data_IF_320666566005
#
_entry.id   IF_320666566005
#
_cell.length_a   1.000
_cell.length_b   1.000
_cell.length_c   1.000
_cell.angle_alpha   90.00
_cell.angle_beta   90.00
_cell.angle_gamma   90.00
#
_symmetry.space_group_name_H-M   'P 1'
#
loop_
_entity.id
_entity.type
_entity.pdbx_description
1 polymer ?
#
# COMPACT_ATOMS: atom_id res chain seq x y z
N UNK A 1 57.67 -16.50 -74.64
CA UNK A 1 58.73 -16.71 -73.93
C UNK A 1 58.72 -15.59 -72.67
N UNK A 2 58.92 -16.06 -71.32
CA UNK A 2 59.46 -17.95 -70.74
C UNK A 2 58.58 -18.35 -69.57
N UNK A 3 57.94 -18.72 -69.70
CA UNK A 3 57.65 -19.91 -68.98
C UNK A 3 58.41 -20.66 -67.86
N UNK A 4 59.84 -20.12 -67.48
CA UNK A 4 60.72 -20.28 -67.00
C UNK A 4 60.73 -19.23 -65.51
N UNK A 5 60.04 -18.00 -66.18
CA UNK A 5 59.60 -16.89 -64.99
C UNK A 5 58.89 -16.77 -63.92
N UNK A 6 58.02 -18.32 -64.14
CA UNK A 6 56.78 -18.45 -62.92
C UNK A 6 57.68 -19.50 -62.40
N UNK A 7 58.35 -20.50 -62.46
CA UNK A 7 59.47 -21.38 -61.89
C UNK A 7 59.95 -20.67 -60.80
N UNK A 8 60.96 -19.97 -61.12
CA UNK A 8 61.89 -19.47 -60.22
C UNK A 8 60.96 -18.87 -58.79
N UNK A 9 59.60 -18.55 -58.99
CA UNK A 9 58.55 -17.78 -58.07
C UNK A 9 58.49 -18.80 -57.22
N UNK A 10 57.83 -20.38 -57.68
CA UNK A 10 57.37 -21.33 -57.15
C UNK A 10 58.18 -21.94 -56.55
N UNK A 11 59.53 -21.87 -56.82
CA UNK A 11 60.35 -22.71 -55.86
C UNK A 11 61.39 -22.30 -54.39
N UNK A 12 60.99 -20.32 -54.70
CA UNK A 12 61.02 -19.65 -53.51
C UNK A 12 59.85 -19.49 -52.61
N UNK A 13 58.59 -20.05 -52.98
CA UNK A 13 57.75 -19.59 -52.02
C UNK A 13 57.33 -21.57 -51.26
N UNK A 14 57.67 -22.70 -51.88
CA UNK A 14 57.81 -24.03 -51.70
C UNK A 14 58.68 -24.59 -50.32
N UNK A 15 59.90 -23.66 -50.83
CA UNK A 15 60.85 -23.98 -49.43
C UNK A 15 60.74 -22.95 -48.25
N UNK A 16 59.79 -22.36 -48.49
CA UNK A 16 59.72 -21.62 -47.00
C UNK A 16 58.49 -21.62 -46.20
N UNK A 17 57.39 -22.24 -46.41
CA UNK A 17 56.57 -22.86 -45.94
C UNK A 17 56.54 -24.68 -45.49
N UNK A 18 57.72 -24.64 -45.36
CA UNK A 18 57.90 -26.46 -44.59
C UNK A 18 58.58 -26.42 -43.27
N UNK A 19 58.96 -25.39 -42.82
CA UNK A 19 59.63 -25.09 -41.49
C UNK A 19 58.88 -24.64 -40.52
N UNK A 20 57.98 -24.12 -40.03
CA UNK A 20 57.45 -23.92 -39.23
C UNK A 20 56.08 -24.24 -38.44
N UNK A 21 55.80 -25.69 -39.38
CA UNK A 21 54.70 -26.80 -38.58
C UNK A 21 55.08 -27.80 -37.78
N UNK A 22 56.10 -27.70 -36.95
CA UNK A 22 56.45 -28.77 -35.79
C UNK A 22 57.58 -27.70 -35.17
N UNK A 23 56.75 -27.16 -34.17
CA UNK A 23 57.50 -26.82 -32.81
C UNK A 23 56.59 -26.21 -32.03
N UNK A 24 56.22 -26.99 -31.11
CA UNK A 24 55.14 -26.62 -30.08
C UNK A 24 53.86 -26.79 -29.66
N UNK A 25 53.31 -28.47 -30.23
CA UNK A 25 51.96 -29.00 -29.59
C UNK A 25 52.28 -29.68 -28.20
N UNK A 26 53.39 -29.04 -27.44
CA UNK A 26 53.18 -29.24 -25.95
C UNK A 26 53.74 -28.22 -25.15
N UNK A 27 52.76 -27.36 -25.42
CA UNK A 27 52.65 -26.49 -23.95
C UNK A 27 51.67 -27.08 -23.15
N UNK A 28 52.37 -27.68 -22.73
CA UNK A 28 51.70 -28.33 -21.06
C UNK A 28 50.67 -27.61 -20.20
N UNK A 29 49.10 -27.75 -20.40
CA UNK A 29 48.92 -27.76 -19.22
C UNK A 29 48.93 -27.19 -18.30
N UNK A 30 49.90 -26.46 -17.46
CA UNK A 30 49.66 -26.03 -16.50
C UNK A 30 49.20 -26.54 -15.12
N UNK A 31 48.30 -27.83 -15.91
CA UNK A 31 47.42 -28.43 -14.58
C UNK A 31 48.66 -28.31 -12.95
N UNK A 32 48.25 -27.44 -12.58
CA UNK A 32 49.12 -27.05 -11.31
C UNK A 32 48.51 -28.43 -10.61
N UNK A 33 49.11 -29.35 -10.51
CA UNK A 33 49.18 -30.98 -10.07
C UNK A 33 48.98 -30.53 -8.25
N UNK A 34 47.87 -30.24 -7.67
CA UNK A 34 46.88 -30.67 -6.14
C UNK A 34 46.80 -32.01 -6.64
N UNK A 35 47.53 -32.36 -4.93
CA UNK A 35 47.48 -33.50 -4.56
C UNK A 35 45.53 -34.00 -5.02
N UNK A 36 45.85 -35.65 -5.39
CA UNK A 36 44.37 -36.23 -5.09
C UNK A 36 43.61 -35.75 -3.74
N UNK A 37 44.30 -35.33 -2.68
CA UNK A 37 43.99 -35.33 -1.64
C UNK A 37 43.13 -33.12 -1.73
N UNK A 38 44.31 -32.21 -2.09
CA UNK A 38 43.95 -31.01 -2.76
C UNK A 38 42.67 -30.98 -3.56
N UNK A 39 42.36 -31.99 -4.24
CA UNK A 39 41.42 -31.66 -5.09
C UNK A 39 39.88 -32.25 -4.24
N UNK A 40 40.20 -33.27 -3.30
CA UNK A 40 39.02 -33.80 -2.96
C UNK A 40 38.73 -32.43 -1.85
N UNK A 41 39.67 -31.80 -1.19
CA UNK A 41 39.31 -30.51 -0.45
C UNK A 41 38.78 -29.24 -1.12
N UNK A 42 38.74 -29.15 -1.99
CA UNK A 42 38.58 -28.23 -3.24
C UNK A 42 36.93 -28.48 -3.30
N UNK A 43 36.52 -29.74 -3.30
CA UNK A 43 34.94 -30.05 -3.66
C UNK A 43 34.24 -29.69 -2.07
N UNK A 44 34.81 -30.32 -1.09
CA UNK A 44 33.98 -30.21 -0.48
C UNK A 44 34.05 -28.39 0.39
N UNK A 45 34.86 -27.69 0.18
CA UNK A 45 34.95 -26.45 -0.05
C UNK A 45 33.71 -25.41 -0.49
N UNK A 46 33.27 -26.44 -1.91
CA UNK A 46 32.14 -25.51 -2.85
C UNK A 46 30.85 -25.79 -2.25
N UNK A 47 30.72 -27.19 -1.20
CA UNK A 47 29.53 -27.88 -0.54
C UNK A 47 29.36 -26.85 0.32
N UNK A 48 30.12 -26.24 1.12
CA UNK A 48 30.10 -25.43 1.98
C UNK A 48 28.97 -24.09 1.87
N UNK A 49 29.42 -23.50 0.92
CA UNK A 49 29.21 -22.25 0.19
C UNK A 49 27.91 -22.49 0.25
N UNK A 50 27.24 -23.46 -0.67
CA UNK A 50 25.77 -24.08 -1.38
C UNK A 50 24.90 -23.73 -0.36
N UNK A 51 25.65 -24.85 1.24
CA UNK A 51 25.26 -25.13 2.15
C UNK A 51 24.77 -23.59 2.99
N UNK A 52 25.38 -22.60 3.09
CA UNK A 52 25.06 -21.29 3.54
C UNK A 52 24.30 -20.60 2.85
N UNK A 53 24.08 -20.62 1.92
CA UNK A 53 23.31 -19.81 0.61
C UNK A 53 21.77 -20.57 0.80
N UNK A 54 21.76 -21.98 1.02
CA UNK A 54 20.39 -22.38 1.51
C UNK A 54 19.81 -21.87 3.25
N UNK A 55 20.96 -21.78 3.74
CA UNK A 55 20.77 -21.31 5.30
C UNK A 55 20.37 -19.93 4.96
N UNK A 56 21.08 -19.01 4.84
CA UNK A 56 20.69 -17.64 4.32
C UNK A 56 19.14 -17.43 4.05
N UNK A 57 18.65 -18.15 3.11
CA UNK A 57 17.58 -18.05 2.28
C UNK A 57 16.64 -18.49 3.32
N UNK A 58 16.69 -20.00 3.99
CA UNK A 58 15.47 -20.15 4.91
C UNK A 58 15.51 -19.38 5.88
N UNK A 59 16.03 -18.44 6.87
CA UNK A 59 16.39 -17.70 7.72
C UNK A 59 15.48 -16.70 7.06
N UNK A 60 15.75 -16.13 5.87
CA UNK A 60 15.35 -14.71 5.30
C UNK A 60 13.44 -15.32 4.70
N UNK A 61 13.19 -16.30 4.11
CA UNK A 61 11.88 -16.61 4.40
C UNK A 61 10.95 -17.34 5.19
N UNK A 62 11.70 -17.55 6.41
CA UNK A 62 11.19 -17.82 7.43
C UNK A 62 11.09 -16.42 8.49
N UNK A 63 11.55 -15.31 8.09
CA UNK A 63 11.81 -14.47 8.62
C UNK A 63 10.16 -13.75 8.20
N UNK A 64 10.22 -13.37 6.49
CA UNK A 64 9.01 -12.92 6.08
C UNK A 64 8.19 -13.73 6.63
N UNK A 65 7.94 -15.35 6.65
CA UNK A 65 6.59 -16.04 6.56
C UNK A 65 6.36 -15.09 8.57
N UNK A 66 7.07 -15.33 9.30
CA UNK A 66 6.83 -14.32 10.29
C UNK A 66 6.23 -13.28 10.56
N UNK A 67 6.43 -12.17 9.93
CA UNK A 67 6.07 -10.87 9.77
C UNK A 67 4.56 -10.21 9.33
N UNK A 68 4.51 -11.41 8.17
CA UNK A 68 3.57 -11.41 6.76
C UNK A 68 2.47 -10.69 8.02
N UNK A 69 1.98 -12.50 8.08
CA UNK A 69 0.53 -12.64 9.04
C UNK A 69 0.13 -11.65 10.24
N UNK A 70 1.65 -11.10 10.95
CA UNK A 70 1.10 -10.07 12.17
C UNK A 70 0.75 -8.83 11.33
N UNK A 71 1.63 -8.27 10.37
CA UNK A 71 0.97 -7.25 9.86
C UNK A 71 -0.33 -7.12 9.20
N UNK A 72 -0.71 -8.29 8.39
CA UNK A 72 -1.75 -7.74 7.53
C UNK A 72 -2.80 -7.90 8.37
N UNK A 73 -2.93 -8.81 9.88
CA UNK A 73 -3.90 -8.76 10.90
C UNK A 73 -3.92 -7.38 11.63
N UNK A 74 -2.61 -6.63 11.81
CA UNK A 74 -2.73 -5.35 12.59
C UNK A 74 -3.27 -4.33 11.62
N UNK A 75 -3.29 -4.47 9.94
CA UNK A 75 -3.62 -3.60 8.84
C UNK A 75 -5.34 -3.73 8.93
N UNK A 76 -5.74 -5.17 9.11
CA UNK A 76 -6.74 -5.26 9.13
C UNK A 76 -7.55 -4.69 10.56
N UNK A 77 -7.53 -4.93 11.42
CA UNK A 77 -7.89 -4.28 13.02
C UNK A 77 -7.79 -2.97 13.01
N UNK A 78 -6.92 -2.04 12.25
CA UNK A 78 -7.11 -0.93 12.01
C UNK A 78 -8.11 -0.55 11.09
N UNK A 79 -8.27 -0.25 10.57
CA UNK A 79 -9.19 -0.51 9.03
C UNK A 79 -10.55 -0.57 9.75
N UNK A 80 -10.65 -1.53 10.39
CA UNK A 80 -11.99 -2.56 10.95
C UNK A 80 -12.32 -0.94 12.52
N UNK A 81 -11.84 -1.10 12.97
CA UNK A 81 -12.13 0.00 13.89
C UNK A 81 -12.59 1.12 13.05
N UNK A 82 -11.98 1.79 12.13
CA UNK A 82 -11.93 3.19 11.74
C UNK A 82 -13.01 3.08 10.82
N UNK A 83 -13.90 2.10 10.30
CA UNK A 83 -14.65 1.67 10.20
C UNK A 83 -15.93 1.47 10.65
N UNK A 84 -16.02 1.00 11.70
CA UNK A 84 -16.33 1.00 13.07
C UNK A 84 -17.09 2.40 13.75
N UNK A 85 -15.72 3.11 14.00
CA UNK A 85 -16.07 4.27 14.78
C UNK A 85 -16.63 5.17 13.82
N UNK A 86 -16.40 5.52 12.66
CA UNK A 86 -17.01 6.01 11.42
C UNK A 86 -18.47 5.97 11.22
N UNK A 87 -19.13 4.63 11.24
CA UNK A 87 -19.98 4.32 11.44
C UNK A 87 -21.40 4.46 12.71
N UNK A 88 -20.24 4.40 13.83
CA UNK A 88 -21.40 4.18 15.00
C UNK A 88 -21.26 6.33 14.97
N UNK A 89 -20.42 6.96 14.67
CA UNK A 89 -20.42 8.38 14.64
C UNK A 89 -21.63 8.83 13.48
N UNK A 90 -21.83 8.16 12.45
CA UNK A 90 -22.48 8.59 11.79
C UNK A 90 -24.75 8.48 12.11
N UNK A 91 -24.20 6.88 12.56
CA UNK A 91 -25.64 6.44 13.80
C UNK A 91 -26.09 7.99 14.36
N UNK A 92 -24.96 8.13 15.55
CA UNK A 92 -25.18 8.77 16.42
C UNK A 92 -25.45 10.45 15.40
N UNK A 93 -24.90 10.46 15.22
CA UNK A 93 -25.13 12.64 14.50
C UNK A 93 -26.55 12.19 13.82
N UNK A 94 -26.96 11.38 13.29
CA UNK A 94 -28.68 10.85 12.19
C UNK A 94 -29.31 10.77 13.73
N UNK A 95 -29.35 10.21 14.70
CA UNK A 95 -29.93 10.21 15.89
C UNK A 95 -30.75 11.59 16.19
N UNK A 96 -29.08 12.52 16.52
CA UNK A 96 -29.18 14.29 16.56
C UNK A 96 -30.52 14.46 16.20
N UNK A 97 -29.75 14.59 14.74
CA UNK A 97 -30.62 15.24 13.55
C UNK A 97 -31.88 14.99 13.59
N UNK A 98 -32.41 13.83 13.50
CA UNK A 98 -33.75 13.14 13.73
C UNK A 98 -34.39 14.21 15.21
N UNK A 99 -33.90 13.62 16.53
CA UNK A 99 -34.28 14.68 17.39
C UNK A 99 -34.17 16.30 17.71
N UNK A 100 -33.38 16.56 17.15
CA UNK A 100 -33.29 18.17 17.10
C UNK A 100 -34.62 18.51 15.95
N UNK A 101 -34.99 17.95 14.54
CA UNK A 101 -36.25 17.95 14.14
C UNK A 101 -37.56 18.07 14.88
N UNK A 102 -37.63 16.92 15.65
CA UNK A 102 -38.60 16.56 16.46
C UNK A 102 -38.84 17.83 17.92
N UNK A 103 -37.99 17.91 17.98
CA UNK A 103 -37.34 19.65 18.92
C UNK A 103 -38.17 20.82 18.55
N UNK A 104 -37.79 20.66 17.28
CA UNK A 104 -38.10 22.16 16.21
C UNK A 104 -39.44 22.29 16.03
N UNK A 105 -40.33 20.92 15.73
CA UNK A 105 -41.42 20.91 15.29
C UNK A 105 -42.36 21.20 16.29
N UNK A 106 -42.04 20.47 18.00
CA UNK A 106 -42.48 20.97 18.91
C UNK A 106 -42.35 22.52 19.42
N UNK A 107 -41.45 22.87 18.86
CA UNK A 107 -41.18 24.59 19.47
C UNK A 107 -42.40 25.33 18.11
N UNK A 108 -42.57 24.60 16.96
CA UNK A 108 -43.50 25.74 16.29
C UNK A 108 -44.44 25.40 16.53
N UNK A 109 -45.03 24.24 17.63
CA UNK A 109 -46.44 23.84 17.35
C UNK A 109 -46.92 24.51 18.74
N UNK A 110 -45.82 25.17 19.83
CA UNK A 110 -45.94 26.16 21.16
C UNK A 110 -46.21 27.46 20.47
N UNK A 111 -45.55 27.68 19.48
CA UNK A 111 -45.44 28.98 19.27
C UNK A 111 -47.11 29.63 18.32
N UNK A 112 -47.08 28.42 17.92
CA UNK A 112 -48.38 28.74 16.73
C UNK A 112 -49.70 28.81 17.89
N UNK A 113 -49.76 27.69 19.21
CA UNK A 113 -50.54 27.90 20.32
C UNK A 113 -50.57 28.96 21.08
N UNK A 114 -49.15 29.61 21.07
CA UNK A 114 -48.87 30.59 21.77
C UNK A 114 -49.62 32.01 20.97
N UNK A 115 -49.79 31.97 19.85
CA UNK A 115 -50.26 33.21 18.80
C UNK A 115 -52.18 33.14 18.78
N UNK A 116 -52.45 31.54 19.27
CA UNK A 116 -53.83 31.17 19.12
C UNK A 116 -54.25 32.06 20.33
N UNK A 117 -53.69 31.99 21.72
CA UNK A 117 -53.92 32.28 23.04
C UNK A 117 -54.03 33.47 22.81
N UNK A 118 -53.08 34.30 22.21
CA UNK A 118 -52.68 35.90 21.81
C UNK A 118 -54.23 36.57 21.18
N UNK A 119 -54.57 35.53 20.36
CA UNK A 119 -55.55 35.99 19.47
C UNK A 119 -56.46 36.13 20.47
N UNK A 120 -56.93 35.34 21.47
CA UNK A 120 -58.01 34.89 22.10
C UNK A 120 -58.20 36.11 23.99
N UNK A 121 -57.10 37.04 23.57
CA UNK A 121 -56.86 37.89 24.87
C UNK A 121 -55.87 37.45 26.16
N UNK A 122 -56.19 35.90 26.07
CA UNK A 122 -55.17 35.06 26.94
C UNK A 122 -53.58 35.02 27.10
N UNK A 123 -53.09 35.87 26.33
CA UNK A 123 -51.50 35.79 26.55
C UNK A 123 -51.08 37.16 26.10
N UNK A 124 -50.01 37.25 26.17
CA UNK A 124 -49.00 38.79 25.87
C UNK A 124 -48.44 38.88 24.45
N UNK A 125 -47.91 39.89 23.75
CA UNK A 125 -47.31 40.28 22.45
C UNK A 125 -45.67 39.81 22.90
N UNK A 126 -45.40 39.76 24.21
CA UNK A 126 -43.94 39.42 24.57
C UNK A 126 -43.78 37.75 24.93
N UNK A 127 -44.78 37.11 25.32
CA UNK A 127 -44.47 35.85 25.13
C UNK A 127 -44.69 35.14 24.24
N UNK A 128 -45.10 35.64 22.95
CA UNK A 128 -45.50 34.83 21.26
C UNK A 128 -43.89 35.36 20.91
N UNK A 129 -43.14 36.49 21.54
CA UNK A 129 -41.65 36.55 20.97
C UNK A 129 -40.87 35.86 21.53
N UNK A 130 -40.85 35.43 22.42
CA UNK A 130 -40.18 34.74 23.52
C UNK A 130 -40.19 33.57 22.64
N UNK A 131 -41.85 32.63 22.45
CA UNK A 131 -41.83 31.78 21.68
C UNK A 131 -40.77 31.43 19.99
N UNK A 132 -41.34 32.61 19.46
CA UNK A 132 -40.70 32.62 17.89
C UNK A 132 -38.90 32.81 17.92
N UNK A 133 -38.70 33.39 18.96
CA UNK A 133 -37.07 33.49 19.27
C UNK A 133 -36.99 31.87 19.88
N UNK A 134 -37.04 31.21 20.79
CA UNK A 134 -37.42 29.72 20.94
C UNK A 134 -37.55 28.90 19.67
N UNK A 135 -38.45 28.75 18.50
CA UNK A 135 -38.16 28.15 16.96
C UNK A 135 -37.45 28.31 16.23
N UNK A 136 -37.05 29.65 16.22
CA UNK A 136 -36.08 29.97 15.16
C UNK A 136 -34.62 29.61 16.35
N UNK A 137 -34.13 29.32 17.37
CA UNK A 137 -32.72 28.84 17.61
C UNK A 137 -33.08 27.04 17.51
N UNK A 138 -34.01 26.59 17.87
CA UNK A 138 -34.18 25.06 17.48
C UNK A 138 -34.30 24.67 15.87
N UNK A 139 -34.45 25.93 15.34
CA UNK A 139 -34.34 25.77 13.98
C UNK A 139 -32.72 25.55 13.62
N UNK A 140 -32.05 26.30 14.23
CA UNK A 140 -30.55 26.93 13.99
C UNK A 140 -30.13 25.28 14.53
N UNK A 141 -30.69 24.64 15.66
CA UNK A 141 -30.17 23.51 16.30
C UNK A 141 -30.09 22.42 15.29
N UNK A 142 -31.27 22.18 13.94
CA UNK A 142 -31.55 21.63 13.35
C UNK A 142 -29.97 21.07 11.68
N UNK A 143 -30.00 22.78 11.82
CA UNK A 143 -29.19 23.50 10.78
C UNK A 143 -27.79 22.64 11.80
N UNK A 144 -27.27 22.91 12.59
CA UNK A 144 -26.08 22.52 13.34
C UNK A 144 -26.07 20.74 13.18
N UNK A 145 -26.79 20.44 13.88
CA UNK A 145 -27.53 18.34 13.42
C UNK A 145 -26.79 18.22 12.09
N UNK A 146 -27.64 18.78 11.07
CA UNK A 146 -27.49 18.27 9.98
C UNK A 146 -26.09 18.39 9.04
N UNK A 147 -25.38 19.54 9.73
CA UNK A 147 -23.66 19.76 8.98
C UNK A 147 -23.19 18.52 9.95
N UNK A 148 -23.10 18.29 11.24
CA UNK A 148 -22.98 17.48 11.67
C UNK A 148 -22.60 15.66 11.33
N UNK A 149 -24.40 15.16 11.14
CA UNK A 149 -24.55 14.65 10.21
C UNK A 149 -23.80 14.75 8.60
N UNK A 150 -23.94 15.07 7.99
CA UNK A 150 -22.86 15.61 6.45
C UNK A 150 -21.75 15.06 6.81
N UNK A 151 -21.00 15.99 7.84
CA UNK A 151 -19.66 15.73 8.01
C UNK A 151 -19.50 13.96 8.91
N UNK A 152 -20.27 13.40 9.44
CA UNK A 152 -20.06 11.90 9.45
C UNK A 152 -20.25 10.64 8.62
N UNK A 153 -21.15 11.34 7.64
CA UNK A 153 -21.17 10.82 6.97
C UNK A 153 -19.98 10.75 5.45
N UNK A 154 -19.20 11.89 5.31
CA UNK A 154 -18.39 11.67 4.18
C UNK A 154 -17.10 11.58 4.93
N UNK A 155 -17.11 10.87 6.16
CA UNK A 155 -15.78 10.26 7.11
C UNK A 155 -16.31 8.48 6.68
N UNK A 156 -17.68 8.83 7.11
CA UNK A 156 -17.95 6.85 6.71
C UNK A 156 -17.59 6.70 4.86
N UNK A 157 -17.61 7.66 4.17
CA UNK A 157 -17.32 7.09 3.03
C UNK A 157 -15.97 7.31 2.95
N UNK A 158 -15.23 8.03 3.61
CA UNK A 158 -13.73 7.82 3.19
C UNK A 158 -12.97 6.82 3.33
N UNK A 159 -13.84 6.63 4.90
CA UNK A 159 -12.94 4.90 5.67
C UNK A 159 -13.57 3.70 5.14
N UNK A 160 -14.62 3.67 3.76
CA UNK A 160 -14.99 2.69 3.78
C UNK A 160 -14.35 2.62 2.03
N UNK A 161 -13.96 3.99 1.55
CA UNK A 161 -13.52 4.26 -0.11
C UNK A 161 -12.17 3.64 -0.10
N UNK A 162 -11.54 2.97 0.75
CA UNK A 162 -9.98 3.14 1.25
C UNK A 162 -8.87 3.10 -0.32
N UNK A 163 -8.09 4.20 -0.48
CA UNK A 163 -7.27 4.64 -1.03
C UNK A 163 -7.07 3.64 -2.31
#
# INVERSE_FOLDING_TARGET
MNSDKLQSEIESQSTFDIVHTQRNYHQSSQQKTLSPLERAFTYISLEKKDISVIIMYGILIGVVSLVTPLTINALVTTISAEIDDATSELIASYQQYITAKQENSAAIQMENAERQLLSQGESSLFTVNLRERFSAESAGRVVDALIQYHKAFSLYQWSIAGY
#
